data_IF_959043003531
#
_entry.id   IF_959043003531
#
_cell.length_a   1.000
_cell.length_b   1.000
_cell.length_c   1.000
_cell.angle_alpha   90.00
_cell.angle_beta   90.00
_cell.angle_gamma   90.00
#
_symmetry.space_group_name_H-M   'P 1'
#
loop_
_entity.id
_entity.type
_entity.pdbx_description
1 polymer ?
#
# COMPACT_ATOMS: atom_id res chain seq x y z
N UNK A 1 20.32 13.25 3.94
CA UNK A 1 20.52 13.08 5.33
C UNK A 1 20.80 12.51 5.75
N UNK A 2 21.87 12.62 6.62
CA UNK A 2 22.90 11.47 7.89
C UNK A 2 21.80 11.00 8.85
N UNK A 3 22.72 9.52 9.23
CA UNK A 3 21.56 9.55 10.65
C UNK A 3 22.63 10.11 11.93
N UNK A 4 23.42 11.08 12.20
CA UNK A 4 23.62 12.11 12.73
C UNK A 4 22.46 13.20 12.93
N UNK A 5 21.85 13.73 11.61
CA UNK A 5 20.62 14.78 11.39
C UNK A 5 19.42 13.97 12.24
N UNK A 6 19.50 12.25 11.60
CA UNK A 6 18.32 11.86 12.04
C UNK A 6 18.12 12.08 13.73
N UNK A 7 19.27 11.51 14.20
CA UNK A 7 19.20 11.73 15.54
C UNK A 7 18.78 12.67 16.61
N UNK A 8 19.88 14.21 15.75
CA UNK A 8 19.02 15.73 16.40
C UNK A 8 17.93 15.87 16.03
N UNK A 9 17.45 15.86 14.46
CA UNK A 9 16.02 15.84 14.56
C UNK A 9 14.97 15.01 15.46
N UNK A 10 15.24 14.04 15.69
CA UNK A 10 14.60 13.17 16.99
C UNK A 10 15.12 13.47 18.14
N UNK A 11 15.83 14.25 18.61
CA UNK A 11 16.12 14.94 20.03
C UNK A 11 16.44 13.23 20.61
N UNK A 12 17.61 12.37 20.10
CA UNK A 12 18.00 10.82 20.71
C UNK A 12 19.65 11.29 20.52
N UNK A 13 19.93 10.72 21.39
CA UNK A 13 21.59 10.31 21.12
C UNK A 13 21.92 9.34 20.21
N UNK A 14 23.11 9.97 19.24
CA UNK A 14 23.56 9.24 18.16
C UNK A 14 24.28 8.12 18.29
N UNK A 15 24.48 7.66 19.92
CA UNK A 15 24.96 6.16 20.29
C UNK A 15 23.77 5.31 20.66
N UNK A 16 22.38 5.95 20.76
CA UNK A 16 21.36 5.34 20.95
C UNK A 16 20.82 5.14 19.81
N UNK A 17 20.98 5.87 18.40
CA UNK A 17 20.25 5.65 17.48
C UNK A 17 21.29 4.55 16.53
N UNK A 18 22.43 4.27 16.72
CA UNK A 18 23.12 3.49 15.99
C UNK A 18 23.49 2.17 16.93
N UNK A 19 22.74 2.01 18.31
CA UNK A 19 22.91 1.47 19.05
C UNK A 19 21.04 0.10 18.53
N UNK A 20 20.38 0.84 17.77
CA UNK A 20 19.20 0.22 17.04
C UNK A 20 19.39 0.04 16.03
N UNK A 21 20.23 0.64 14.99
CA UNK A 21 20.33 0.80 13.54
C UNK A 21 21.63 0.96 13.33
N UNK A 22 22.12 -0.09 12.58
CA UNK A 22 23.57 -0.32 11.96
C UNK A 22 23.55 0.96 10.88
N UNK A 23 22.95 0.51 10.57
CA UNK A 23 22.95 2.14 8.87
C UNK A 23 21.21 2.46 8.60
N UNK A 24 21.56 3.45 7.71
CA UNK A 24 20.04 4.75 7.24
C UNK A 24 19.39 3.51 6.83
N UNK A 25 20.05 2.84 6.07
CA UNK A 25 18.76 1.65 5.44
C UNK A 25 18.10 0.67 6.26
N UNK A 26 18.48 0.13 7.28
CA UNK A 26 17.88 -0.97 8.49
C UNK A 26 16.82 0.57 9.11
N UNK A 27 17.53 1.74 9.33
CA UNK A 27 16.46 2.60 9.90
C UNK A 27 14.83 2.58 8.91
N UNK A 28 15.43 3.04 7.42
CA UNK A 28 14.22 3.36 6.60
C UNK A 28 13.18 2.14 6.40
N UNK A 29 14.15 0.86 6.59
CA UNK A 29 12.79 -0.14 6.47
C UNK A 29 12.04 -0.30 7.77
N UNK A 30 12.85 -0.23 8.51
CA UNK A 30 12.07 0.02 10.25
C UNK A 30 10.85 0.75 10.14
N UNK A 31 11.27 2.08 9.43
CA UNK A 31 10.34 3.05 9.68
C UNK A 31 9.10 2.97 8.56
N UNK A 32 9.50 1.92 7.78
CA UNK A 32 8.12 2.01 6.47
C UNK A 32 7.21 0.73 7.06
N UNK A 33 7.94 -0.62 7.98
CA UNK A 33 7.16 -1.27 8.06
C UNK A 33 6.16 -0.71 9.62
N UNK A 34 7.04 -0.18 10.55
CA UNK A 34 6.26 0.31 11.33
C UNK A 34 4.99 1.21 10.99
N UNK A 35 5.26 1.85 10.13
CA UNK A 35 3.96 2.80 9.39
C UNK A 35 3.04 1.93 8.68
N UNK A 36 3.09 1.13 8.03
CA UNK A 36 2.55 0.23 7.37
C UNK A 36 1.64 -0.65 8.31
N UNK A 37 2.59 -1.27 9.29
CA UNK A 37 1.86 -2.27 10.78
C UNK A 37 0.86 -1.52 11.23
N UNK A 38 1.01 -0.08 11.36
CA UNK A 38 -0.07 0.85 12.52
C UNK A 38 -0.89 0.99 11.56
N UNK A 39 -0.91 1.23 10.33
CA UNK A 39 -2.28 1.71 9.26
C UNK A 39 -3.01 0.21 9.37
N UNK A 40 -2.14 -0.62 8.80
CA UNK A 40 -3.37 -2.07 8.59
C UNK A 40 -3.87 -2.69 9.76
N UNK A 41 -2.72 -2.54 11.10
CA UNK A 41 -3.90 -3.11 12.30
C UNK A 41 -5.03 -2.51 12.45
N UNK A 42 -5.12 -1.07 12.12
CA UNK A 42 -6.69 -0.17 12.26
C UNK A 42 -7.56 -0.71 11.41
N UNK A 43 -6.86 -1.27 10.12
CA UNK A 43 -7.87 -1.82 8.88
C UNK A 43 -8.54 -2.83 9.34
N UNK A 44 -7.52 -3.61 10.28
CA UNK A 44 -8.34 -4.96 10.25
C UNK A 44 -9.11 -5.37 12.01
N UNK A 45 -8.64 -3.99 13.11
CA UNK A 45 -9.50 -3.37 13.95
C UNK A 45 -10.86 -3.38 13.31
N UNK A 46 -11.37 -2.35 12.25
CA UNK A 46 -11.96 -1.88 11.54
C UNK A 46 -13.02 -2.97 10.86
N UNK A 47 -12.28 -4.22 10.35
CA UNK A 47 -12.63 -5.16 9.61
C UNK A 47 -11.86 -6.40 9.61
N UNK A 48 -11.85 -7.19 10.93
CA UNK A 48 -11.56 -8.14 11.48
C UNK A 48 -11.30 -9.37 9.95
N UNK A 49 -10.34 -9.99 9.55
CA UNK A 49 -10.09 -11.58 8.98
C UNK A 49 -11.65 -12.41 9.03
N UNK A 50 -11.89 -12.55 10.52
CA UNK A 50 -13.06 -13.62 10.60
C UNK A 50 -14.41 -12.95 10.21
N UNK A 51 -14.42 -11.53 10.15
CA UNK A 51 -15.63 -10.99 9.67
C UNK A 51 -16.16 -10.85 8.28
N UNK A 52 -14.97 -11.34 7.65
CA UNK A 52 -15.18 -11.50 5.84
C UNK A 52 -15.76 -12.45 4.93
N UNK A 53 -16.06 -13.50 5.77
CA UNK A 53 -16.44 -14.91 5.03
C UNK A 53 -17.69 -14.74 4.46
N UNK A 54 -18.45 -13.86 4.82
CA UNK A 54 -19.58 -14.08 4.21
C UNK A 54 -20.09 -12.59 2.84
N UNK A 55 -18.94 -11.97 3.03
CA UNK A 55 -18.87 -10.77 2.17
C UNK A 55 -18.22 -11.41 0.64
N UNK A 56 -19.15 -10.99 -0.38
CA UNK A 56 -18.82 -11.13 -1.73
C UNK A 56 -17.45 -11.15 -2.05
N UNK A 57 -16.79 -11.91 -2.90
CA UNK A 57 -15.12 -11.01 -3.36
C UNK A 57 -14.87 -9.82 -3.89
N UNK A 58 -16.52 -9.29 -4.34
CA UNK A 58 -16.51 -8.00 -5.16
C UNK A 58 -16.55 -7.09 -4.11
N UNK A 59 -17.35 -7.55 -2.96
CA UNK A 59 -17.42 -6.28 -1.88
C UNK A 59 -16.40 -6.25 -0.91
N UNK A 60 -15.22 -7.38 -1.20
CA UNK A 60 -13.98 -7.14 -0.52
C UNK A 60 -12.90 -6.31 -1.71
N UNK A 61 -13.05 -6.28 -2.67
CA UNK A 61 -12.58 -5.80 -3.80
C UNK A 61 -12.61 -4.09 -3.83
N UNK A 62 -13.81 -3.92 -3.51
CA UNK A 62 -14.18 -2.61 -3.59
C UNK A 62 -14.01 -1.82 -2.24
N UNK A 63 -14.17 -2.30 -0.69
CA UNK A 63 -13.36 -2.72 0.61
C UNK A 63 -12.05 -2.23 -0.02
N UNK A 64 -11.32 -2.76 -0.74
CA UNK A 64 -9.52 -2.72 -0.95
C UNK A 64 -9.37 -1.78 -1.01
N UNK A 65 -10.19 -0.95 -2.68
CA UNK A 65 -9.85 0.00 -3.44
C UNK A 65 -10.15 0.95 -2.92
N UNK A 66 -11.26 1.29 -1.95
CA UNK A 66 -11.93 2.43 -0.97
C UNK A 66 -10.71 2.70 0.19
N UNK A 67 -9.92 1.72 0.88
CA UNK A 67 -9.26 1.70 1.74
C UNK A 67 -7.74 2.42 1.29
N UNK A 68 -7.50 2.25 0.01
CA UNK A 68 -5.87 3.24 -0.60
C UNK A 68 -6.64 4.52 -0.94
N UNK A 69 -8.49 5.14 -1.51
CA UNK A 69 -8.79 6.27 -1.19
C UNK A 69 -8.58 6.75 0.09
N UNK A 70 -9.11 6.02 1.00
CA UNK A 70 -9.24 6.63 2.32
C UNK A 70 -7.72 6.94 2.80
N UNK A 71 -6.73 6.13 2.60
CA UNK A 71 -5.01 6.33 2.61
C UNK A 71 -4.59 7.51 1.85
N UNK A 72 -5.39 8.21 1.00
CA UNK A 72 -5.31 9.13 -0.15
C UNK A 72 -5.43 10.45 0.87
N UNK A 73 -6.64 10.45 1.60
CA UNK A 73 -7.51 11.36 2.11
C UNK A 73 -7.16 11.53 3.57
N UNK A 74 -6.33 10.69 3.82
CA UNK A 74 -6.66 10.74 5.79
C UNK A 74 -4.73 10.62 5.95
N UNK A 75 -4.23 9.44 5.06
CA UNK A 75 -2.47 9.46 5.09
C UNK A 75 -1.76 9.58 4.37
N UNK A 76 -2.01 10.99 3.31
CA UNK A 76 -1.03 10.95 2.37
C UNK A 76 0.84 11.24 2.46
N UNK A 77 1.09 11.27 4.11
CA UNK A 77 2.49 11.21 4.63
C UNK A 77 2.82 9.72 4.34
N UNK A 78 1.71 8.64 5.04
CA UNK A 78 2.53 6.83 4.24
C UNK A 78 2.63 7.04 3.13
N UNK A 79 2.08 7.53 1.99
CA UNK A 79 2.31 7.34 1.04
C UNK A 79 3.17 7.54 0.09
N UNK A 80 3.82 8.93 0.58
CA UNK A 80 4.42 9.71 0.17
C UNK A 80 6.17 9.10 0.65
N UNK A 81 6.17 8.84 2.09
CA UNK A 81 7.20 7.94 2.62
C UNK A 81 7.32 6.68 1.99
N UNK A 82 6.47 6.17 1.43
CA UNK A 82 6.64 4.63 1.04
C UNK A 82 7.13 5.41 -0.62
N UNK A 83 6.98 6.08 -1.43
CA UNK A 83 6.96 6.42 -2.53
C UNK A 83 8.57 6.48 -2.54
N UNK A 84 9.43 7.43 -1.84
CA UNK A 84 10.62 8.13 -1.23
C UNK A 84 11.19 6.59 -0.99
N UNK A 85 10.48 5.79 0.11
CA UNK A 85 11.05 4.72 0.42
C UNK A 85 11.47 4.31 -0.46
N UNK A 86 10.94 3.65 -1.34
CA UNK A 86 10.73 2.50 -2.48
C UNK A 86 12.41 2.84 -3.54
N UNK A 87 11.97 4.29 -3.73
CA UNK A 87 12.87 5.08 -4.69
C UNK A 87 14.70 5.36 -4.04
N UNK A 88 14.82 5.42 -2.66
CA UNK A 88 15.83 5.14 -1.94
C UNK A 88 16.40 3.71 -1.93
N UNK A 89 15.39 2.45 -1.57
CA UNK A 89 16.32 1.13 -1.34
C UNK A 89 16.42 0.88 -2.77
N UNK A 90 15.55 0.91 -4.08
CA UNK A 90 16.29 0.45 -5.19
C UNK A 90 17.43 0.39 -5.78
N UNK A 91 18.10 2.06 -4.94
CA UNK A 91 19.42 2.32 -5.06
C UNK A 91 20.53 1.78 -4.25
N UNK A 92 19.79 0.78 -3.39
CA UNK A 92 20.84 0.67 -2.05
C UNK A 92 21.02 -1.20 -2.11
N UNK A 93 22.40 -1.28 -1.97
CA UNK A 93 22.23 -3.28 -1.62
C UNK A 93 21.81 -3.27 -0.19
N UNK A 94 20.53 -4.33 -0.70
CA UNK A 94 19.74 -4.64 0.62
C UNK A 94 19.73 -5.98 0.61
N UNK A 95 19.92 -7.04 1.79
CA UNK A 95 19.78 -8.48 2.03
C UNK A 95 18.40 -8.38 2.23
N UNK A 96 17.56 -9.82 1.51
CA UNK A 96 16.56 -10.46 1.92
C UNK A 96 16.05 -10.50 3.61
N UNK A 97 17.17 -10.26 4.16
CA UNK A 97 16.88 -10.79 5.30
C UNK A 97 16.47 -9.36 6.30
N UNK A 98 17.35 -8.14 5.80
CA UNK A 98 16.55 -7.14 6.33
C UNK A 98 15.62 -6.69 5.61
N UNK A 99 14.96 -6.74 4.47
CA UNK A 99 13.54 -6.55 4.05
C UNK A 99 12.40 -7.83 4.87
N UNK A 100 12.55 -9.18 5.29
CA UNK A 100 11.95 -9.50 6.15
C UNK A 100 10.72 -9.14 7.24
N UNK A 101 11.20 -8.49 8.23
CA UNK A 101 10.22 -7.00 8.95
C UNK A 101 9.35 -6.49 7.81
N UNK A 102 9.44 -6.11 6.98
CA UNK A 102 8.52 -4.88 6.25
C UNK A 102 7.57 -6.03 5.15
N UNK A 103 8.22 -6.94 4.70
CA UNK A 103 7.38 -8.02 4.00
C UNK A 103 6.32 -8.80 5.58
N UNK A 104 6.60 -8.89 6.40
CA UNK A 104 6.20 -9.33 7.48
C UNK A 104 5.11 -8.53 7.65
N UNK A 105 4.96 -7.27 7.81
CA UNK A 105 4.25 -6.27 8.39
C UNK A 105 3.12 -6.00 6.73
N UNK A 106 3.39 -6.52 5.42
CA UNK A 106 2.65 -6.55 4.66
C UNK A 106 1.68 -8.47 4.60
N UNK A 107 2.14 -9.25 5.37
CA UNK A 107 1.56 -10.39 5.11
C UNK A 107 0.08 -10.37 5.40
N UNK A 108 -0.53 -9.70 6.25
CA UNK A 108 -2.28 -9.42 6.05
C UNK A 108 -2.58 -8.94 4.91
N UNK A 109 -2.57 -7.94 4.31
CA UNK A 109 -2.52 -7.54 3.15
C UNK A 109 -2.87 -8.64 2.08
N UNK A 110 -1.88 -9.32 1.61
CA UNK A 110 -1.17 -10.28 0.98
C UNK A 110 -2.85 -11.29 1.26
N UNK A 111 -2.64 -11.61 2.26
CA UNK A 111 -3.62 -12.80 2.83
C UNK A 111 -5.19 -12.74 2.60
N UNK A 112 -5.48 -11.18 2.70
CA UNK A 112 -6.63 -10.72 2.09
C UNK A 112 -6.93 -10.76 0.73
N UNK A 113 -6.19 -10.40 -0.17
CA UNK A 113 -5.88 -9.94 -1.41
C UNK A 113 -5.88 -11.54 -1.81
N UNK A 114 -5.28 -12.51 -1.59
CA UNK A 114 -5.62 -14.37 -1.86
C UNK A 114 -6.61 -14.77 -1.82
N UNK A 115 -7.36 -14.18 -0.26
CA UNK A 115 -8.42 -14.70 -0.09
C UNK A 115 -9.44 -14.35 -0.79
N UNK A 116 -9.68 -13.11 -1.67
CA UNK A 116 -10.30 -12.24 -1.81
C UNK A 116 -10.76 -13.04 -3.11
N UNK A 117 -9.21 -13.07 -4.14
CA UNK A 117 -9.07 -13.64 -5.33
C UNK A 117 -9.84 -15.43 -5.35
N UNK A 118 -9.25 -16.30 -4.39
CA UNK A 118 -10.49 -17.70 -3.92
C UNK A 118 -12.02 -17.51 -4.03
N UNK A 119 -11.86 -16.70 -3.43
CA UNK A 119 -13.62 -16.33 -3.17
C UNK A 119 -14.18 -15.75 -4.83
N UNK A 120 -13.61 -15.07 -5.27
CA UNK A 120 -14.14 -14.87 -6.74
C UNK A 120 -14.32 -16.01 -7.56
N UNK A 121 -13.22 -17.20 -7.41
CA UNK A 121 -13.56 -18.03 -7.71
C UNK A 121 -14.46 -19.12 -7.78
N UNK A 122 -15.21 -19.12 -6.39
CA UNK A 122 -16.24 -19.52 -6.38
C UNK A 122 -17.62 -18.50 -6.36
N UNK A 123 -17.77 -17.19 -6.32
CA UNK A 123 -19.12 -16.53 -6.34
C UNK A 123 -18.96 -15.77 -7.54
N UNK A 124 -17.99 -16.04 -8.44
CA UNK A 124 -17.80 -15.41 -9.80
C UNK A 124 -18.53 -14.24 -9.69
N UNK A 125 -18.07 -13.22 -9.05
CA UNK A 125 -18.44 -12.12 -8.09
C UNK A 125 -17.65 -10.66 -9.32
N UNK A 126 -16.79 -11.35 -9.84
CA UNK A 126 -15.55 -10.66 -10.61
C UNK A 126 -14.56 -11.90 -11.18
N UNK A 127 -13.89 -11.14 -12.55
CA UNK A 127 -13.31 -12.24 -13.08
C UNK A 127 -11.92 -12.48 -12.98
N UNK A 128 -11.83 -14.33 -13.50
CA UNK A 128 -10.82 -15.19 -12.65
C UNK A 128 -10.17 -15.79 -13.94
N UNK A 129 -10.20 -15.45 -14.88
CA UNK A 129 -10.34 -16.03 -16.29
C UNK A 129 -8.54 -15.53 -16.56
N UNK A 130 -7.84 -14.78 -16.06
CA UNK A 130 -6.30 -14.36 -15.77
C UNK A 130 -5.71 -14.42 -14.19
N UNK A 131 -4.09 -14.51 -14.25
CA UNK A 131 -3.91 -15.29 -13.14
C UNK A 131 -4.04 -14.46 -12.67
N UNK A 132 -4.08 -14.74 -11.24
CA UNK A 132 -4.36 -13.82 -9.49
C UNK A 132 -3.45 -12.50 -9.65
N UNK A 133 -1.97 -13.01 -9.67
CA UNK A 133 -0.78 -11.83 -9.62
C UNK A 133 -1.10 -10.84 -10.83
N UNK A 134 -1.53 -11.31 -11.95
CA UNK A 134 -1.70 -10.29 -13.35
C UNK A 134 -2.77 -9.64 -12.65
N UNK A 135 -3.76 -9.71 -12.11
CA UNK A 135 -5.50 -9.07 -12.16
C UNK A 135 -4.90 -8.13 -10.68
N UNK A 136 -3.39 -8.71 -9.38
CA UNK A 136 -3.62 -7.73 -8.67
C UNK A 136 -2.93 -6.51 -8.87
N UNK A 137 -1.88 -7.24 -10.33
CA UNK A 137 -1.39 -5.68 -10.78
C UNK A 137 -2.19 -4.85 -11.36
N UNK A 138 -2.90 -5.33 -12.23
CA UNK A 138 -3.63 -4.17 -13.40
C UNK A 138 -4.78 -3.59 -13.02
N UNK A 139 -4.71 -3.61 -10.90
CA UNK A 139 -5.97 -3.46 -10.24
C UNK A 139 -5.72 -2.94 -8.97
N UNK A 140 -5.55 -3.63 -8.26
CA UNK A 140 -5.11 -2.88 -6.55
C UNK A 140 -3.60 -2.20 -7.01
N UNK A 141 -2.49 -2.85 -7.28
CA UNK A 141 -1.36 -1.79 -7.78
C UNK A 141 -1.40 -0.87 -8.58
N UNK A 142 -2.37 -0.66 -9.30
CA UNK A 142 -2.56 0.55 -10.47
C UNK A 142 -2.78 1.31 -9.65
N UNK A 143 -4.13 1.18 -8.55
CA UNK A 143 -5.10 2.42 -7.26
C UNK A 143 -3.99 2.78 -6.19
N UNK A 144 -3.43 1.56 -5.87
CA UNK A 144 -1.71 2.64 -5.07
C UNK A 144 -1.37 3.19 -5.84
N UNK A 145 -0.35 3.31 -7.47
CA UNK A 145 0.17 3.83 -7.35
C UNK A 145 0.05 5.54 -8.27
N UNK A 146 -1.78 5.24 -8.33
CA UNK A 146 -2.37 6.44 -8.76
C UNK A 146 -2.46 7.14 -7.27
N UNK A 147 -3.03 6.68 -5.82
CA UNK A 147 -2.93 7.08 -4.78
C UNK A 147 -1.46 7.79 -4.68
N UNK A 148 -0.92 6.94 -4.65
CA UNK A 148 0.90 7.60 -4.30
C UNK A 148 1.39 9.07 -5.19
N UNK A 149 0.91 8.62 -6.55
CA UNK A 149 1.04 9.63 -7.55
C UNK A 149 0.47 11.21 -7.04
N UNK A 150 -0.97 11.21 -6.75
CA UNK A 150 -1.57 12.08 -6.20
C UNK A 150 -1.34 12.89 -4.48
N UNK A 151 -0.85 12.15 -4.43
CA UNK A 151 -0.20 12.13 -2.74
C UNK A 151 0.92 12.91 -2.87
N UNK A 152 2.03 12.83 -4.15
CA UNK A 152 2.81 13.28 -4.13
C UNK A 152 2.58 14.99 -4.57
N UNK A 153 1.21 15.47 -5.30
CA UNK A 153 0.85 16.33 -5.40
C UNK A 153 1.55 17.11 -7.17
N UNK A 154 2.21 15.72 -7.51
CA UNK A 154 3.26 15.89 -8.78
C UNK A 154 2.42 15.65 -9.90
N UNK A 155 1.47 16.73 -10.56
CA UNK A 155 0.78 16.28 -12.06
C UNK A 155 1.10 17.48 -12.87
N UNK A 156 1.58 17.19 -13.93
CA UNK A 156 2.08 18.32 -15.02
C UNK A 156 1.86 19.68 -14.74
N UNK A 157 3.13 19.76 -13.77
CA UNK A 157 3.36 21.08 -13.07
C UNK A 157 1.96 22.05 -12.44
N UNK A 158 1.07 21.30 -11.86
CA UNK A 158 0.12 21.72 -10.76
C UNK A 158 1.08 21.81 -9.56
N UNK A 159 1.00 23.11 -8.64
CA UNK A 159 1.49 23.49 -7.49
C UNK A 159 0.73 23.57 -6.75
N UNK A 160 -0.60 23.00 -6.94
CA UNK A 160 -1.85 23.08 -5.71
C UNK A 160 -2.29 22.42 -4.98
N UNK A 161 -2.48 22.54 -3.83
CA UNK A 161 -2.72 21.29 -3.25
C UNK A 161 -4.23 21.05 -3.73
N UNK A 162 -4.57 20.03 -5.09
CA UNK A 162 -5.59 20.11 -5.70
C UNK A 162 -6.12 18.41 -4.90
N UNK A 163 -7.22 18.74 -4.29
CA UNK A 163 -7.77 17.30 -4.06
C UNK A 163 -8.10 16.15 -5.44
N UNK A 164 -7.58 15.20 -5.41
CA UNK A 164 -8.05 14.56 -6.53
C UNK A 164 -9.10 13.21 -5.99
N UNK A 165 -9.69 13.39 -4.92
CA UNK A 165 -10.61 12.30 -4.57
C UNK A 165 -11.32 11.43 -5.60
N UNK A 166 -12.12 12.68 -6.71
CA UNK A 166 -12.68 12.53 -7.86
C UNK A 166 -12.52 11.57 -8.94
N UNK A 167 -10.57 12.13 -9.28
CA UNK A 167 -10.49 10.99 -10.02
C UNK A 167 -10.27 9.62 -9.70
N UNK A 168 -9.68 9.54 -8.75
CA UNK A 168 -9.75 8.09 -8.27
C UNK A 168 -10.86 7.15 -7.63
N UNK A 169 -12.19 8.19 -7.77
CA UNK A 169 -13.37 7.49 -7.58
C UNK A 169 -13.82 7.35 -9.10
N UNK A 170 -13.37 8.13 -9.63
CA UNK A 170 -13.39 7.28 -11.45
C UNK A 170 -12.79 6.41 -11.47
N UNK A 171 -11.70 6.54 -11.44
CA UNK A 171 -10.30 4.77 -11.49
C UNK A 171 -10.72 4.10 -11.37
N UNK A 172 -11.37 4.00 -9.75
CA UNK A 172 -12.37 2.65 -9.04
C UNK A 172 -13.20 2.03 -9.88
N UNK A 173 -13.94 3.13 -10.35
CA UNK A 173 -15.05 2.85 -11.19
C UNK A 173 -14.55 1.95 -12.36
N UNK A 174 -13.30 2.38 -13.28
CA UNK A 174 -12.95 1.99 -14.59
C UNK A 174 -12.30 0.64 -14.21
N UNK A 175 -11.66 0.55 -12.78
CA UNK A 175 -11.00 -1.02 -12.18
C UNK A 175 -12.16 -1.62 -12.37
N UNK A 176 -13.27 -1.33 -11.06
CA UNK A 176 -13.94 -2.13 -11.12
C UNK A 176 -15.21 -2.51 -12.09
N UNK A 177 -15.24 -2.12 -13.41
CA UNK A 177 -16.38 -1.97 -14.82
C UNK A 177 -14.96 -3.04 -15.14
N UNK A 178 -13.91 -3.16 -15.29
CA UNK A 178 -12.72 -4.09 -15.59
C UNK A 178 -13.08 -5.69 -15.03
N UNK A 179 -13.06 -5.48 -13.77
CA UNK A 179 -12.98 -7.03 -12.70
C UNK A 179 -14.44 -7.61 -13.37
N UNK A 180 -15.88 -6.74 -13.68
CA UNK A 180 -17.11 -7.30 -13.34
C UNK A 180 -17.01 -7.98 -15.00
N UNK A 181 -16.93 -7.36 -15.78
CA UNK A 181 -17.32 -7.29 -17.22
C UNK A 181 -16.43 -8.18 -18.17
N UNK A 182 -15.24 -8.39 -17.68
CA UNK A 182 -14.22 -9.83 -17.74
C UNK A 182 -14.02 -9.26 -19.58
N UNK A 183 -12.85 -9.02 -20.23
CA UNK A 183 -13.05 -8.72 -21.85
C UNK A 183 -13.11 -9.56 -22.99
N UNK A 184 -14.64 -9.87 -23.41
CA UNK A 184 -14.93 -10.03 -25.01
C UNK A 184 -13.59 -9.22 -25.68
N UNK A 185 -12.36 -9.51 -25.74
CA UNK A 185 -11.21 -9.60 -26.50
C UNK A 185 -10.97 -10.68 -27.61
#
# INVERSE_FOLDING_TARGET
VSMDEIAKEAGVGRATLFRCYNNKTELAISVCASKWKAYLDKLDEARPISSIHDIPAIGRFIFTLDSYIGMYQNHKDILQYNDNFNNYVTHQTVQEEELANFHASLNSVNTRLHMMYAKAKEDKTFRTDIPEEQFMRVTVHTMMAACTHYAGGFIWGATDNKDYTGDLLLLKEMILNYAQNGTNL
#
